data_IF_080678568827
#
_entry.id   IF_080678568827
#
_cell.length_a   1.000
_cell.length_b   1.000
_cell.length_c   1.000
_cell.angle_alpha   90.00
_cell.angle_beta   90.00
_cell.angle_gamma   90.00
#
_symmetry.space_group_name_H-M   'P 1'
#
loop_
_entity.id
_entity.type
_entity.pdbx_description
1 polymer ?
#
# COMPACT_ATOMS: atom_id res chain seq x y z
N UNK A 1 6.99 2.94 22.27
CA UNK A 1 7.32 2.29 20.82
C UNK A 1 6.85 3.55 19.94
N UNK A 2 8.20 4.47 19.10
CA UNK A 2 7.44 5.27 18.03
C UNK A 2 6.57 4.58 16.72
N UNK A 3 5.73 5.22 16.99
CA UNK A 3 4.53 4.59 15.94
C UNK A 3 5.45 4.47 14.26
N UNK A 4 5.38 3.64 14.09
CA UNK A 4 5.50 3.15 12.81
C UNK A 4 4.72 3.67 11.71
N UNK A 5 5.41 4.66 11.10
CA UNK A 5 4.29 5.37 10.06
C UNK A 5 3.27 4.77 9.65
N UNK A 6 3.53 2.84 8.80
CA UNK A 6 2.59 2.55 8.85
C UNK A 6 2.27 1.21 9.69
N UNK A 7 1.23 0.30 9.49
CA UNK A 7 0.33 -0.41 10.05
C UNK A 7 1.31 -2.26 9.40
N UNK A 8 1.88 -3.06 9.61
CA UNK A 8 2.01 -4.25 8.63
C UNK A 8 1.03 -4.77 9.03
N UNK A 9 0.38 -5.64 7.23
CA UNK A 9 -0.51 -6.27 7.13
C UNK A 9 0.21 -7.53 6.11
N UNK A 10 -0.58 -8.20 5.71
CA UNK A 10 -0.99 -9.56 4.90
C UNK A 10 -2.10 -10.40 4.97
N UNK A 11 -2.65 -10.74 3.68
CA UNK A 11 -2.99 -12.02 3.63
C UNK A 11 -4.74 -11.25 4.11
N UNK A 12 -5.03 -12.14 5.36
CA UNK A 12 -6.82 -12.01 5.45
C UNK A 12 -7.08 -10.57 6.46
N UNK A 13 -5.71 -10.29 6.94
CA UNK A 13 -6.01 -9.22 7.91
C UNK A 13 -5.60 -7.85 7.49
N UNK A 14 -5.59 -7.91 5.85
CA UNK A 14 -5.43 -6.59 4.99
C UNK A 14 -6.96 -5.83 5.00
N UNK A 15 -7.83 -6.34 5.22
CA UNK A 15 -9.61 -5.73 5.26
C UNK A 15 -9.68 -5.97 6.45
N UNK A 16 -9.06 -6.00 7.75
CA UNK A 16 -9.45 -5.28 9.00
C UNK A 16 -8.71 -4.25 9.29
N UNK A 17 -6.97 -3.78 8.61
CA UNK A 17 -6.25 -3.10 8.81
C UNK A 17 -6.74 -1.86 8.49
N UNK A 18 -7.38 -1.58 6.47
CA UNK A 18 -8.05 -0.95 5.61
C UNK A 18 -9.09 -0.43 6.77
N UNK A 19 -9.87 -1.14 7.10
CA UNK A 19 -10.54 -0.53 8.07
C UNK A 19 -10.41 0.00 8.88
N UNK A 20 -9.84 0.01 10.06
CA UNK A 20 -9.48 0.68 10.86
C UNK A 20 -8.97 1.68 10.90
N UNK A 21 -7.91 1.68 9.61
CA UNK A 21 -7.21 3.20 9.03
C UNK A 21 -8.36 4.06 8.78
N UNK A 22 -9.62 3.88 8.38
CA UNK A 22 -10.67 4.40 7.82
C UNK A 22 -11.34 4.48 9.05
N UNK A 23 -11.87 3.73 10.53
CA UNK A 23 -12.45 4.22 11.58
C UNK A 23 -11.75 5.14 12.43
N UNK A 24 -10.45 5.28 12.11
CA UNK A 24 -9.31 6.27 12.72
C UNK A 24 -9.45 7.79 12.14
N UNK A 25 -10.49 7.60 11.02
CA UNK A 25 -10.50 9.04 10.37
C UNK A 25 -9.47 9.34 9.06
N UNK A 26 -8.77 8.55 8.46
CA UNK A 26 -8.39 8.54 7.31
C UNK A 26 -8.69 9.26 5.79
N UNK A 27 -8.54 9.58 5.12
CA UNK A 27 -8.93 10.05 4.07
C UNK A 27 -8.70 9.93 3.26
N UNK A 28 -7.42 8.95 2.89
CA UNK A 28 -7.04 7.73 1.97
C UNK A 28 -6.22 6.76 2.42
N UNK A 29 -5.81 5.51 1.59
CA UNK A 29 -5.09 4.63 2.18
C UNK A 29 -3.50 4.93 1.66
N UNK A 30 -2.50 5.06 1.87
CA UNK A 30 -0.97 5.12 1.88
C UNK A 30 -0.78 3.59 1.81
N UNK A 31 -0.28 2.81 0.80
CA UNK A 31 0.39 1.60 1.42
C UNK A 31 1.63 1.16 0.70
N UNK A 32 3.05 0.68 0.89
CA UNK A 32 4.46 0.67 0.15
C UNK A 32 4.38 -0.76 -0.66
N UNK A 33 3.78 -0.43 -1.81
CA UNK A 33 2.99 -1.25 -3.00
C UNK A 33 4.92 -2.11 -3.35
N UNK A 34 6.11 -1.63 -2.97
CA UNK A 34 7.52 -1.82 -2.98
C UNK A 34 8.16 -1.60 -1.94
N UNK A 35 9.16 -2.75 -2.05
CA UNK A 35 10.26 -1.76 -0.69
C UNK A 35 11.78 -2.64 -0.92
N UNK A 36 12.64 -2.61 -0.20
CA UNK A 36 14.07 -3.30 -0.32
C UNK A 36 14.17 -4.24 0.79
N UNK A 37 13.38 -5.23 0.25
CA UNK A 37 12.92 -6.38 0.59
C UNK A 37 13.76 -7.82 -0.37
N UNK A 38 14.18 -7.45 -1.07
CA UNK A 38 14.60 -8.87 -2.15
C UNK A 38 15.89 -9.08 -1.53
N UNK A 39 16.97 -10.51 -1.82
CA UNK A 39 17.97 -11.18 -1.11
C UNK A 39 19.41 -10.25 -1.29
N UNK A 40 19.06 -9.47 -2.31
CA UNK A 40 20.74 -8.25 -2.19
C UNK A 40 19.78 -7.06 -1.93
N UNK A 41 19.15 -6.44 -0.95
CA UNK A 41 18.71 -5.16 -0.75
C UNK A 41 17.75 -4.49 -2.38
N UNK A 42 17.28 -4.89 -3.05
CA UNK A 42 16.67 -4.58 -4.13
C UNK A 42 15.05 -4.36 -3.59
N UNK A 43 14.79 -2.93 -4.44
CA UNK A 43 13.30 -3.28 -4.24
C UNK A 43 12.24 -4.10 -5.27
N UNK A 44 11.44 -5.47 -3.91
CA UNK A 44 10.68 -5.75 -4.63
C UNK A 44 9.17 -5.35 -4.26
N UNK A 45 8.08 -5.96 -4.85
CA UNK A 45 6.69 -5.88 -5.05
C UNK A 45 6.61 -6.35 -3.18
N UNK A 46 5.88 -5.47 -2.67
CA UNK A 46 5.46 -6.19 -1.09
C UNK A 46 4.09 -7.09 -1.49
N UNK A 47 3.75 -6.27 -1.97
CA UNK A 47 1.80 -7.27 -1.94
C UNK A 47 1.82 -8.19 -3.62
N UNK A 48 1.09 -9.21 -3.70
CA UNK A 48 0.61 -9.77 -4.93
C UNK A 48 -0.87 -8.62 -5.17
N UNK A 49 -0.76 -8.97 -6.71
CA UNK A 49 -2.08 -8.75 -7.60
C UNK A 49 -3.22 -8.04 -6.71
N UNK A 50 -3.46 -9.21 -5.93
CA UNK A 50 -4.90 -9.48 -5.57
C UNK A 50 -5.16 -8.39 -4.48
N UNK A 51 -3.84 -8.63 -3.33
CA UNK A 51 -3.96 -7.74 -2.07
C UNK A 51 -3.87 -6.31 -2.28
N UNK A 52 -3.11 -5.77 -3.30
CA UNK A 52 -3.55 -4.62 -4.30
C UNK A 52 -4.80 -4.42 -4.37
N UNK A 53 -5.60 -5.37 -4.97
CA UNK A 53 -6.71 -4.98 -5.74
C UNK A 53 -7.86 -5.44 -4.36
N UNK A 54 -7.72 -5.84 -3.28
CA UNK A 54 -8.84 -6.02 -2.33
C UNK A 54 -8.46 -4.87 -1.26
N UNK A 55 -7.04 -4.07 -1.03
CA UNK A 55 -7.06 -3.20 -0.36
C UNK A 55 -7.62 -1.65 -1.11
N UNK A 56 -7.63 -1.72 -2.40
CA UNK A 56 -8.26 -1.19 -3.63
C UNK A 56 -9.98 -1.26 -3.07
N UNK A 57 -10.42 -2.25 -3.46
CA UNK A 57 -11.39 -2.33 -3.41
C UNK A 57 -12.28 -2.57 -1.58
N UNK A 58 -11.31 -2.54 -0.44
CA UNK A 58 -11.79 -1.96 0.32
C UNK A 58 -12.15 -0.88 1.07
N UNK A 59 -11.07 -0.04 0.84
CA UNK A 59 -10.76 1.32 0.35
C UNK A 59 -12.30 2.27 -0.36
N UNK A 60 -12.05 1.93 -1.63
CA UNK A 60 -13.48 2.38 -2.38
C UNK A 60 -14.83 1.92 -2.15
N UNK A 61 -14.85 1.26 -1.15
CA UNK A 61 -16.34 0.72 -0.52
C UNK A 61 -16.55 2.03 0.31
N UNK A 62 -15.93 2.51 1.06
CA UNK A 62 -16.17 3.69 1.76
C UNK A 62 -16.24 5.06 0.97
N UNK A 63 -15.79 5.25 -0.02
CA UNK A 63 -15.57 6.42 -1.19
C UNK A 63 -14.33 7.14 -0.86
N UNK A 64 -12.88 6.17 -0.34
CA UNK A 64 -11.41 6.71 -0.25
C UNK A 64 -10.81 6.24 -1.26
N UNK A 65 -9.38 6.89 -1.68
CA UNK A 65 -9.02 5.90 -2.50
C UNK A 65 -7.35 5.62 -2.18
N UNK A 66 -6.73 4.89 -2.70
CA UNK A 66 -5.52 4.33 -2.43
C UNK A 66 -4.17 5.13 -3.01
N UNK A 67 -3.30 5.79 -2.30
CA UNK A 67 -2.11 6.15 -2.97
C UNK A 67 -0.73 4.70 -2.69
N UNK A 68 -0.36 4.50 -3.17
CA UNK A 68 1.04 3.77 -3.38
C UNK A 68 2.30 4.77 -3.16
N UNK A 69 3.04 3.91 -2.62
CA UNK A 69 4.43 4.02 -2.83
C UNK A 69 5.12 2.73 -4.11
N UNK A 70 5.80 2.78 -4.82
CA UNK A 70 6.07 2.07 -5.58
C UNK A 70 7.80 2.69 -6.78
N UNK A 71 8.65 2.34 -6.48
CA UNK A 71 10.09 2.05 -7.05
C UNK A 71 10.42 1.60 -7.91
N UNK A 72 10.14 0.11 -7.86
CA UNK A 72 10.29 -0.74 -8.88
C UNK A 72 9.10 -0.98 -10.28
N UNK A 73 9.82 -1.31 -11.21
CA UNK A 73 8.56 -1.40 -12.69
C UNK A 73 7.33 -2.31 -12.29
N UNK A 74 7.55 -3.69 -11.47
CA UNK A 74 6.32 -4.35 -11.15
C UNK A 74 5.51 -3.87 -9.81
N UNK A 75 5.75 -3.35 -9.64
CA UNK A 75 5.45 -2.99 -7.74
C UNK A 75 4.64 -1.62 -8.76
N UNK A 76 4.46 -0.35 -9.48
CA UNK A 76 4.21 0.39 -10.16
C UNK A 76 3.15 -0.08 -10.94
N UNK A 77 3.81 -1.04 -11.77
CA UNK A 77 2.80 -2.19 -12.58
C UNK A 77 1.34 -2.67 -11.67
N UNK A 78 1.74 -3.34 -10.88
CA UNK A 78 0.67 -4.33 -10.16
C UNK A 78 -0.17 -2.78 -9.07
N UNK A 79 0.43 -1.69 -8.68
CA UNK A 79 -0.16 -0.72 -8.10
C UNK A 79 -1.30 -0.22 -9.17
N UNK A 80 -0.47 0.26 -10.93
CA UNK A 80 -1.49 0.40 -11.46
C UNK A 80 -3.01 -0.30 -12.28
N UNK A 81 -2.58 -1.53 -11.78
CA UNK A 81 -3.76 -2.32 -12.32
C UNK A 81 -4.92 -2.71 -11.01
N UNK A 82 -4.12 -2.38 -10.06
CA UNK A 82 -5.02 -2.68 -8.82
C UNK A 82 -5.94 -1.45 -9.05
N UNK A 83 -5.61 -0.40 -9.42
CA UNK A 83 -6.60 0.75 -9.84
C UNK A 83 -6.08 2.16 -8.53
N UNK A 84 -4.74 2.06 -7.98
CA UNK A 84 -3.94 2.83 -7.27
C UNK A 84 -4.33 4.90 -7.90
N UNK A 85 -5.23 5.66 -6.73
CA UNK A 85 -5.17 6.82 -7.73
C UNK A 85 -3.93 7.89 -8.22
N UNK A 86 -2.76 7.30 -6.74
CA UNK A 86 -1.33 8.15 -7.43
C UNK A 86 -0.62 7.19 -6.73
N UNK A 87 0.36 7.05 -7.80
CA UNK A 87 1.56 6.30 -7.47
C UNK A 87 3.16 7.40 -7.23
N UNK A 88 3.54 6.81 -6.22
CA UNK A 88 4.86 8.10 -5.46
C UNK A 88 5.75 7.17 -5.61
N UNK A 89 7.15 7.81 -6.47
CA UNK A 89 8.64 7.33 -6.47
C UNK A 89 9.42 8.56 -5.07
N UNK A 90 9.21 8.03 -4.08
CA UNK A 90 9.73 8.93 -3.20
C UNK A 90 11.21 7.86 -3.15
N UNK A 91 12.36 8.83 -3.42
CA UNK A 91 13.70 8.30 -3.34
C UNK A 91 14.25 8.06 -1.84
N UNK A 92 13.43 8.87 -0.93
CA UNK A 92 13.65 8.91 0.47
C UNK A 92 12.08 8.98 1.55
N UNK A 93 12.34 8.25 2.65
CA UNK A 93 11.50 8.37 3.55
C UNK A 93 10.78 9.58 3.81
N UNK A 94 9.88 10.28 3.47
CA UNK A 94 9.75 11.75 4.30
C UNK A 94 7.68 11.32 4.38
N UNK A 95 7.22 11.40 5.07
CA UNK A 95 5.88 11.86 5.31
C UNK A 95 5.30 13.65 4.87
#
# INVERSE_FOLDING_TARGET
MLPLGAEPADGDALIRVVRDQIGKGADFIKVYADYRWGPNGEALPTFLQEELELMVKVARSSGRGVVAHAAAAEGMRRAALAGVETIRVDALGGF
#
